data_IF_554102277062
#
_entry.id   IF_554102277062
#
_cell.length_a   1.000
_cell.length_b   1.000
_cell.length_c   1.000
_cell.angle_alpha   90.00
_cell.angle_beta   90.00
_cell.angle_gamma   90.00
#
_symmetry.space_group_name_H-M   'P 1'
#
loop_
_entity.id
_entity.type
_entity.pdbx_description
1 polymer ?
#
# COMPACT_ATOMS: atom_id res chain seq x y z
N UNK A 1 -38.60 -36.94 31.80
CA UNK A 1 -39.23 -38.34 31.49
C UNK A 1 -37.91 -38.61 30.32
N UNK A 2 -37.70 -39.24 29.77
CA UNK A 2 -36.70 -40.52 29.33
C UNK A 2 -35.85 -39.89 27.77
N UNK A 3 -34.66 -40.09 27.50
CA UNK A 3 -33.71 -41.28 27.53
C UNK A 3 -33.06 -41.01 26.80
N UNK A 4 -31.74 -41.24 27.41
CA UNK A 4 -30.42 -42.14 26.60
C UNK A 4 -29.79 -41.67 25.45
N UNK A 5 -28.57 -41.58 25.30
CA UNK A 5 -27.65 -42.93 25.05
C UNK A 5 -26.28 -42.64 25.29
N UNK A 6 -25.85 -43.17 26.11
CA UNK A 6 -24.87 -44.49 27.04
C UNK A 6 -23.75 -45.11 25.43
N UNK A 7 -22.77 -44.92 25.79
CA UNK A 7 -21.43 -45.68 25.18
C UNK A 7 -19.74 -45.73 25.97
N UNK A 8 -19.60 -45.87 26.72
CA UNK A 8 -19.12 -47.25 27.35
C UNK A 8 -17.91 -47.80 26.80
N UNK A 9 -16.91 -47.50 27.07
CA UNK A 9 -15.67 -48.44 27.53
C UNK A 9 -13.98 -47.82 27.43
N UNK A 10 -13.33 -48.14 27.62
CA UNK A 10 -12.79 -49.25 29.45
C UNK A 10 -11.91 -49.40 29.72
N UNK A 11 -11.43 -49.82 31.22
CA UNK A 11 -10.07 -49.83 31.55
C UNK A 11 -8.49 -49.45 31.54
N UNK A 12 -7.72 -49.43 32.18
CA UNK A 12 -7.72 -50.31 33.29
C UNK A 12 -6.79 -49.56 34.23
N UNK A 13 -6.89 -50.25 35.82
CA UNK A 13 -6.87 -51.16 37.24
C UNK A 13 -5.00 -49.90 37.49
N UNK A 14 -4.75 -50.15 38.90
CA UNK A 14 -4.94 -51.00 40.07
C UNK A 14 -4.58 -50.55 41.26
N UNK A 15 -5.60 -50.83 42.49
CA UNK A 15 -4.94 -50.54 43.72
C UNK A 15 -3.31 -50.32 44.46
N UNK A 16 -3.52 -50.18 45.32
CA UNK A 16 -3.54 -50.22 46.92
C UNK A 16 -3.01 -49.35 47.92
N UNK A 17 -3.63 -49.50 49.18
CA UNK A 17 -3.23 -49.37 50.41
C UNK A 17 -2.51 -48.32 50.89
N UNK A 18 -2.81 -47.63 51.75
CA UNK A 18 -1.92 -46.99 53.38
C UNK A 18 -0.35 -47.22 53.38
N UNK A 19 0.25 -46.03 53.83
CA UNK A 19 1.46 -45.95 54.44
C UNK A 19 1.50 -44.55 55.01
N UNK A 20 1.48 -44.82 56.74
CA UNK A 20 1.50 -43.94 57.65
C UNK A 20 3.08 -43.14 57.18
N UNK A 21 3.20 -42.27 57.30
CA UNK A 21 4.22 -41.30 57.61
C UNK A 21 4.47 -40.10 58.50
N UNK A 22 5.13 -41.44 60.12
CA UNK A 22 5.43 -40.42 60.94
C UNK A 22 5.46 -38.98 61.29
N UNK A 23 4.99 -38.19 61.82
CA UNK A 23 5.60 -37.03 62.53
C UNK A 23 7.13 -37.05 63.12
N UNK A 24 7.94 -36.64 62.59
CA UNK A 24 9.44 -36.14 63.16
C UNK A 24 8.78 -34.63 63.49
N UNK A 25 8.96 -34.88 64.74
CA UNK A 25 9.10 -33.19 65.68
C UNK A 25 10.88 -32.93 65.26
N UNK A 26 10.94 -31.95 64.78
CA UNK A 26 12.46 -31.44 64.79
C UNK A 26 12.10 -29.73 65.43
N UNK A 27 12.27 -30.41 67.19
CA UNK A 27 12.54 -28.94 67.69
C UNK A 27 14.00 -28.23 67.22
N UNK A 28 13.73 -26.84 66.40
CA UNK A 28 14.79 -25.80 65.77
C UNK A 28 14.55 -24.68 66.65
N UNK A 29 15.49 -24.41 67.98
CA UNK A 29 15.71 -23.56 68.29
C UNK A 29 17.36 -22.57 68.07
N UNK A 30 16.48 -21.60 67.09
CA UNK A 30 17.28 -20.55 65.98
C UNK A 30 16.68 -19.49 65.48
N UNK A 31 16.62 -18.81 66.31
CA UNK A 31 15.93 -17.33 65.40
C UNK A 31 16.32 -16.85 64.14
N UNK A 32 16.00 -17.31 62.73
CA UNK A 32 16.45 -16.55 61.92
C UNK A 32 14.95 -16.43 61.20
N UNK A 33 14.91 -14.85 60.91
CA UNK A 33 13.49 -14.02 60.22
C UNK A 33 13.72 -14.24 59.10
N UNK A 34 12.69 -15.70 58.91
CA UNK A 34 12.41 -15.76 57.42
C UNK A 34 11.84 -14.71 57.08
N UNK A 35 11.57 -13.41 56.16
CA UNK A 35 11.24 -12.82 56.09
C UNK A 35 10.06 -13.27 54.59
N UNK A 36 9.21 -13.78 55.04
CA UNK A 36 8.38 -14.37 53.68
C UNK A 36 7.43 -13.21 53.12
N UNK A 37 7.92 -12.60 52.43
CA UNK A 37 7.05 -11.65 51.64
C UNK A 37 5.77 -12.30 51.02
N UNK A 38 4.79 -12.20 51.39
CA UNK A 38 3.42 -12.08 50.71
C UNK A 38 3.03 -12.14 49.25
N UNK A 39 2.56 -12.46 48.05
CA UNK A 39 2.33 -12.13 46.90
C UNK A 39 1.76 -10.53 46.78
N UNK A 40 1.02 -10.53 48.36
CA UNK A 40 -0.07 -9.07 48.20
C UNK A 40 1.60 -8.29 48.84
N UNK A 41 2.19 -8.68 49.70
CA UNK A 41 3.18 -7.16 49.84
C UNK A 41 4.23 -7.09 48.69
N UNK A 42 4.53 -8.05 48.21
CA UNK A 42 5.50 -7.65 46.88
C UNK A 42 4.43 -6.67 46.33
N UNK A 43 3.18 -7.31 45.89
CA UNK A 43 3.57 -6.02 44.59
C UNK A 43 3.01 -4.63 45.28
N UNK A 44 2.42 -4.60 46.58
CA UNK A 44 2.19 -3.32 47.04
C UNK A 44 3.99 -2.45 47.27
N UNK A 45 4.90 -3.73 47.68
CA UNK A 45 6.18 -2.67 47.56
C UNK A 45 6.67 -2.68 46.25
N UNK A 46 6.33 -3.33 45.23
CA UNK A 46 6.59 -3.12 43.82
C UNK A 46 5.66 -1.33 43.14
N UNK A 47 4.82 -1.35 43.64
CA UNK A 47 3.63 0.02 43.26
C UNK A 47 4.43 0.67 43.88
N UNK A 48 4.51 0.92 45.36
CA UNK A 48 5.91 1.76 46.05
C UNK A 48 7.09 2.11 45.37
N UNK A 49 7.48 1.20 44.89
CA UNK A 49 9.08 1.20 44.54
C UNK A 49 8.88 2.14 43.18
N UNK A 50 8.02 1.64 42.19
CA UNK A 50 7.82 2.29 40.90
C UNK A 50 6.99 3.96 40.89
N UNK A 51 6.36 4.09 41.99
CA UNK A 51 6.11 5.56 42.15
C UNK A 51 6.80 6.18 43.06
N UNK A 52 7.95 6.30 43.47
CA UNK A 52 8.97 6.87 44.06
C UNK A 52 10.19 7.05 43.56
N UNK A 53 10.22 6.08 42.68
CA UNK A 53 11.12 6.11 41.38
C UNK A 53 10.94 7.30 40.56
N UNK A 54 9.11 7.17 39.75
CA UNK A 54 8.56 8.12 38.90
C UNK A 54 8.49 9.46 39.11
N UNK A 55 8.11 9.65 40.22
CA UNK A 55 8.52 11.04 41.42
C UNK A 55 9.90 11.84 41.32
N UNK A 56 10.76 11.02 41.30
CA UNK A 56 12.11 11.62 41.01
C UNK A 56 13.20 11.69 40.21
N UNK A 57 12.38 10.70 38.80
CA UNK A 57 12.41 11.00 37.67
C UNK A 57 12.48 12.34 37.09
N UNK A 58 13.08 12.92 36.58
CA UNK A 58 13.04 14.60 35.58
C UNK A 58 12.00 14.49 34.38
N UNK A 59 10.60 13.97 34.79
CA UNK A 59 9.81 13.85 33.83
C UNK A 59 8.88 15.11 33.74
N UNK A 60 9.79 15.79 32.94
CA UNK A 60 9.15 17.43 32.66
C UNK A 60 8.31 17.23 31.53
N UNK A 61 6.38 16.75 31.68
CA UNK A 61 5.59 16.50 31.22
C UNK A 61 5.47 18.07 30.12
N UNK A 62 5.77 18.96 30.36
CA UNK A 62 5.71 20.45 29.37
C UNK A 62 7.22 19.93 28.31
N UNK A 63 8.61 19.73 28.30
CA UNK A 63 9.45 19.87 27.29
C UNK A 63 9.20 18.25 26.66
N UNK A 64 8.18 17.21 27.47
CA UNK A 64 7.77 16.42 26.78
C UNK A 64 7.19 16.83 25.48
N UNK A 65 5.82 17.60 25.89
CA UNK A 65 4.80 18.02 25.35
C UNK A 65 5.48 19.14 23.90
N UNK A 66 6.69 19.91 24.38
CA UNK A 66 6.96 21.05 23.29
C UNK A 66 7.90 20.07 22.08
N UNK A 67 8.34 18.90 22.25
CA UNK A 67 9.13 18.25 21.25
C UNK A 67 8.12 18.02 20.08
N UNK A 68 7.21 18.19 20.05
CA UNK A 68 6.25 17.01 19.18
C UNK A 68 6.44 18.02 17.88
N UNK A 69 7.67 17.42 16.77
CA UNK A 69 7.51 17.64 15.75
C UNK A 69 6.24 18.24 15.19
N UNK A 70 5.92 19.17 14.22
CA UNK A 70 4.97 18.95 13.34
C UNK A 70 4.36 17.87 12.29
N UNK A 71 3.48 17.08 12.50
CA UNK A 71 3.38 15.81 11.81
C UNK A 71 3.43 16.47 10.16
N UNK A 72 4.29 15.80 9.49
CA UNK A 72 4.36 15.91 8.02
C UNK A 72 3.78 15.84 7.07
N UNK A 73 2.39 15.15 7.66
CA UNK A 73 0.89 15.02 7.11
C UNK A 73 0.11 15.54 7.60
N UNK A 74 0.38 16.75 9.09
CA UNK A 74 -0.88 17.71 9.15
C UNK A 74 -1.45 18.22 8.20
N UNK A 75 -2.96 18.54 7.88
CA UNK A 75 -3.55 19.02 7.31
C UNK A 75 -3.35 18.63 5.71
N UNK A 76 -3.01 17.69 5.39
CA UNK A 76 -2.84 16.93 3.96
C UNK A 76 -4.21 15.87 3.74
N UNK A 77 -4.26 16.17 2.64
CA UNK A 77 -6.01 15.69 2.11
C UNK A 77 -5.17 14.21 1.34
N UNK A 78 -5.62 12.93 2.07
CA UNK A 78 -5.73 11.83 1.75
C UNK A 78 -6.43 11.46 0.74
N UNK A 79 -5.80 10.95 -0.17
CA UNK A 79 -6.52 10.19 -1.63
C UNK A 79 -6.41 9.07 -2.00
N UNK A 80 -6.97 8.01 -1.91
CA UNK A 80 -6.55 6.40 -2.05
C UNK A 80 -6.30 6.70 -3.94
N UNK A 81 -5.81 5.98 -4.15
CA UNK A 81 -5.41 5.26 -5.98
C UNK A 81 -4.85 3.96 -5.82
N UNK A 82 -4.09 3.80 -6.75
CA UNK A 82 -3.77 2.46 -7.15
C UNK A 82 -2.19 2.65 -7.73
N UNK A 83 -1.41 1.39 -7.41
CA UNK A 83 -0.24 2.05 -8.30
C UNK A 83 -0.01 1.21 -9.48
N UNK A 84 0.15 2.13 -10.55
CA UNK A 84 0.26 1.92 -11.77
C UNK A 84 1.35 0.87 -12.92
N UNK A 85 2.89 0.86 -11.78
CA UNK A 85 3.74 0.20 -12.11
C UNK A 85 3.73 -1.22 -12.53
N UNK A 86 3.10 -2.00 -11.82
CA UNK A 86 2.97 -3.68 -12.91
C UNK A 86 1.31 -3.81 -12.36
N UNK A 87 1.04 -4.99 -12.35
CA UNK A 87 0.30 -5.67 -12.46
C UNK A 87 -0.68 -6.24 -11.23
N UNK A 88 0.62 -5.77 -10.22
CA UNK A 88 -0.05 -6.30 -8.60
C UNK A 88 -0.66 -5.55 -8.04
N UNK A 89 -1.55 -4.10 -8.87
CA UNK A 89 -2.80 -3.54 -8.30
C UNK A 89 -2.40 -3.55 -6.66
N UNK A 90 -1.26 -2.85 -6.23
CA UNK A 90 -1.14 -2.24 -4.61
C UNK A 90 -1.91 -0.94 -4.93
N UNK A 91 -2.75 -0.74 -3.26
CA UNK A 91 -3.58 0.29 -2.95
C UNK A 91 -2.82 1.12 -2.35
N UNK A 92 -2.64 2.19 -2.97
CA UNK A 92 -2.41 3.67 -2.02
C UNK A 92 -2.93 5.05 -1.44
N UNK A 93 -2.43 5.29 -0.74
CA UNK A 93 -3.15 6.83 -0.11
C UNK A 93 -1.80 7.68 -0.35
N UNK A 94 -2.44 8.74 -0.97
CA UNK A 94 -1.84 9.66 -1.93
C UNK A 94 -1.75 11.06 -0.78
N UNK A 95 -1.22 11.78 -0.15
CA UNK A 95 -1.27 12.61 0.95
C UNK A 95 -1.29 14.21 -0.12
N UNK A 96 -1.76 14.98 -0.16
CA UNK A 96 -1.88 16.43 -1.10
C UNK A 96 -2.20 17.42 -0.17
N UNK A 97 -0.97 18.32 -0.57
CA UNK A 97 -1.36 19.80 0.25
C UNK A 97 -1.01 20.68 -0.51
N UNK A 98 -1.37 21.83 -0.65
CA UNK A 98 -1.69 23.42 -1.53
C UNK A 98 -1.49 22.41 -2.83
N UNK A 99 -1.95 21.77 -3.38
CA UNK A 99 -2.05 21.38 -4.75
C UNK A 99 -0.83 20.20 -4.97
N UNK A 100 0.21 20.21 -3.73
CA UNK A 100 1.35 18.91 -4.03
C UNK A 100 1.04 17.82 -3.82
N UNK A 101 1.95 16.89 -4.35
CA UNK A 101 1.48 15.60 -3.46
C UNK A 101 2.84 15.83 -2.77
N UNK A 102 3.00 15.53 -1.51
CA UNK A 102 3.75 15.19 -0.09
C UNK A 102 4.19 14.29 0.42
N UNK A 103 3.93 12.94 0.31
CA UNK A 103 3.94 12.02 0.72
C UNK A 103 3.42 10.81 -0.33
N UNK A 104 3.44 9.33 -0.32
CA UNK A 104 2.83 7.88 -1.15
C UNK A 104 2.73 7.27 0.22
N UNK A 105 2.04 6.99 0.49
CA UNK A 105 2.42 4.93 1.12
C UNK A 105 0.88 4.46 1.32
N UNK A 106 1.34 2.87 1.59
CA UNK A 106 0.79 1.58 1.04
C UNK A 106 -1.06 1.73 1.93
N UNK A 107 -2.19 1.38 1.25
CA UNK A 107 -3.27 1.63 1.55
C UNK A 107 -3.58 0.16 2.69
N UNK A 108 -3.27 0.84 4.10
CA UNK A 108 -3.67 -0.48 5.16
C UNK A 108 -4.93 -1.50 4.42
N UNK A 109 -6.20 -0.97 4.33
CA UNK A 109 -6.93 -1.60 4.32
C UNK A 109 -7.15 -2.34 2.46
N UNK A 110 -6.61 -1.91 1.72
CA UNK A 110 -6.33 -2.62 0.66
C UNK A 110 -5.76 -4.51 1.08
N UNK A 111 -6.78 -5.34 0.03
CA UNK A 111 -6.77 -6.90 1.01
C UNK A 111 -5.07 -7.27 0.15
N UNK A 112 -4.81 -6.63 -1.48
CA UNK A 112 -3.69 -6.78 -1.83
C UNK A 112 -2.14 -6.84 -1.21
N UNK A 113 -2.12 -5.48 -0.48
CA UNK A 113 -0.62 -4.73 0.03
C UNK A 113 -0.66 -5.15 1.13
N UNK A 114 -2.09 -4.66 1.80
CA UNK A 114 -1.95 -4.33 3.11
C UNK A 114 -1.31 -2.95 3.98
N UNK A 115 -0.95 -1.98 3.28
CA UNK A 115 0.01 -1.18 3.60
C UNK A 115 1.38 -1.23 2.70
N UNK A 116 1.53 -2.64 2.35
CA UNK A 116 2.95 -2.60 2.30
C UNK A 116 3.57 -2.12 0.82
N UNK A 117 4.78 -1.33 0.85
CA UNK A 117 4.72 -0.84 -0.71
C UNK A 117 6.13 -1.67 -0.99
N UNK A 118 6.94 -1.52 -2.69
CA UNK A 118 8.07 -1.54 -3.32
C UNK A 118 8.52 -0.54 -3.69
N UNK A 119 10.13 -0.62 -3.84
CA UNK A 119 10.23 0.45 -3.77
C UNK A 119 10.08 1.61 -5.32
N UNK A 120 9.45 0.63 -6.26
CA UNK A 120 9.10 1.50 -7.41
C UNK A 120 7.71 1.83 -6.69
N UNK A 121 6.87 1.54 -6.05
CA UNK A 121 5.74 2.33 -5.55
C UNK A 121 5.95 3.46 -4.57
N UNK A 122 6.82 2.81 -3.99
CA UNK A 122 7.29 4.28 -2.73
C UNK A 122 7.94 5.30 -3.85
N UNK A 123 8.77 5.01 -4.79
CA UNK A 123 9.69 6.15 -5.45
C UNK A 123 7.70 7.04 -6.33
N UNK A 124 6.84 6.73 -6.61
CA UNK A 124 5.63 7.02 -7.98
C UNK A 124 5.75 8.54 -7.27
N UNK A 125 6.33 9.21 -6.36
CA UNK A 125 5.90 10.91 -6.27
C UNK A 125 7.06 11.43 -6.89
N UNK A 126 8.22 11.18 -7.05
CA UNK A 126 9.81 11.26 -8.19
C UNK A 126 9.12 11.20 -9.48
N UNK A 127 8.22 10.60 -10.13
CA UNK A 127 7.64 10.58 -11.44
C UNK A 127 6.66 11.88 -11.48
N UNK A 128 6.04 11.90 -10.60
CA UNK A 128 4.91 13.29 -10.14
C UNK A 128 5.63 14.46 -10.54
N UNK A 129 6.51 14.90 -9.59
CA UNK A 129 6.98 15.62 -8.82
C UNK A 129 8.52 16.22 -9.89
N UNK A 130 8.82 15.20 -10.91
CA UNK A 130 10.54 15.23 -11.44
C UNK A 130 10.26 16.64 -12.38
N UNK A 131 11.38 17.47 -12.24
CA UNK A 131 11.39 18.70 -12.76
C UNK A 131 11.80 18.44 -14.48
N UNK A 132 12.39 17.09 -14.89
CA UNK A 132 12.34 16.85 -16.23
C UNK A 132 11.32 16.73 -17.02
N UNK A 133 9.90 16.16 -16.22
CA UNK A 133 8.47 16.17 -16.82
C UNK A 133 8.22 16.78 -17.90
N UNK A 134 7.49 16.28 -18.52
CA UNK A 134 7.14 17.19 -19.86
C UNK A 134 5.75 17.94 -19.42
N UNK A 135 5.68 19.15 -19.93
CA UNK A 135 4.17 19.90 -19.05
C UNK A 135 3.88 20.21 -20.39
N UNK A 136 4.56 20.30 -21.91
CA UNK A 136 4.28 20.86 -22.33
C UNK A 136 3.88 19.81 -24.14
N UNK A 137 3.21 20.18 -24.84
CA UNK A 137 3.32 19.41 -26.21
C UNK A 137 4.52 20.14 -27.02
N UNK A 138 5.50 19.04 -27.30
CA UNK A 138 6.68 19.34 -28.46
C UNK A 138 6.66 19.09 -29.56
N UNK A 139 7.21 19.64 -30.45
CA UNK A 139 6.76 19.69 -32.06
C UNK A 139 8.27 19.27 -32.55
N UNK A 140 8.83 18.48 -33.43
CA UNK A 140 9.85 18.20 -34.14
C UNK A 140 9.58 18.74 -35.52
N UNK A 141 10.19 19.05 -36.37
CA UNK A 141 10.16 19.57 -37.50
C UNK A 141 11.26 18.27 -38.18
N UNK A 142 10.87 17.90 -39.52
CA UNK A 142 11.25 16.51 -40.45
C UNK A 142 12.89 16.80 -40.61
N UNK A 143 13.85 16.19 -40.12
CA UNK A 143 15.32 16.55 -40.29
C UNK A 143 16.04 17.40 -38.53
N UNK A 144 15.04 17.96 -37.85
CA UNK A 144 15.49 18.48 -37.12
C UNK A 144 15.68 17.97 -35.89
N UNK A 145 16.68 18.19 -35.12
CA UNK A 145 17.60 17.85 -34.04
C UNK A 145 16.85 18.61 -32.85
N UNK A 146 15.95 19.14 -32.51
CA UNK A 146 15.71 20.11 -31.19
C UNK A 146 14.22 19.63 -31.04
N UNK A 147 14.07 19.64 -30.36
CA UNK A 147 11.88 19.97 -29.88
C UNK A 147 11.92 21.65 -29.95
N UNK A 148 10.46 21.83 -30.73
CA UNK A 148 10.31 23.49 -29.80
C UNK A 148 8.60 23.31 -29.02
N UNK A 149 8.16 23.98 -28.30
CA UNK A 149 7.40 23.70 -27.43
C UNK A 149 6.40 24.64 -28.27
N UNK A 150 4.84 23.95 -28.50
CA UNK A 150 3.48 24.53 -29.06
C UNK A 150 2.85 24.42 -28.26
N UNK A 151 1.02 25.20 -28.44
CA UNK A 151 -0.23 24.90 -27.61
C UNK A 151 -0.48 23.39 -27.89
N UNK A 152 -1.60 23.60 -27.05
CA UNK A 152 -1.97 22.48 -27.65
C UNK A 152 -3.33 22.19 -28.28
N UNK A 153 -3.63 22.98 -28.68
CA UNK A 153 -4.59 23.23 -30.04
C UNK A 153 -4.25 23.04 -30.89
N UNK A 154 -2.34 23.74 -31.55
CA UNK A 154 -1.82 23.65 -32.95
C UNK A 154 -1.39 22.16 -32.63
N UNK A 155 -1.21 21.31 -31.40
CA UNK A 155 -1.05 20.08 -31.45
C UNK A 155 -1.62 19.07 -31.78
N UNK A 156 -3.06 19.41 -31.56
CA UNK A 156 -4.32 18.47 -31.58
C UNK A 156 -5.00 18.47 -33.14
N UNK A 157 -4.56 19.89 -33.55
CA UNK A 157 -4.52 20.08 -35.24
C UNK A 157 -3.90 19.50 -36.41
N UNK A 158 -2.50 19.81 -35.92
CA UNK A 158 -1.03 19.47 -36.83
C UNK A 158 -1.60 17.55 -37.03
N UNK A 159 -1.66 16.72 -35.44
CA UNK A 159 -2.07 15.42 -35.91
C UNK A 159 -3.22 14.96 -36.44
N UNK A 160 -4.45 15.82 -36.61
CA UNK A 160 -5.87 15.85 -36.68
C UNK A 160 -5.68 16.15 -38.19
N UNK A 161 -4.98 17.22 -38.54
CA UNK A 161 -4.84 16.89 -40.31
C UNK A 161 -3.80 15.95 -40.88
N UNK A 162 -2.70 15.53 -40.27
CA UNK A 162 -1.63 14.17 -41.12
C UNK A 162 -2.24 13.18 -40.89
N UNK A 163 -3.61 12.75 -39.46
CA UNK A 163 -3.67 11.73 -39.79
C UNK A 163 -5.32 11.72 -41.26
N UNK A 164 -6.00 12.46 -40.94
CA UNK A 164 -6.53 12.87 -42.15
C UNK A 164 -6.09 12.64 -43.77
N UNK A 165 -5.36 13.20 -43.83
CA UNK A 165 -4.57 13.38 -45.17
C UNK A 165 -4.07 11.74 -45.33
N UNK A 166 -3.31 11.28 -44.34
CA UNK A 166 -3.10 9.69 -44.53
C UNK A 166 -4.46 9.26 -44.23
N UNK A 167 -4.97 9.07 -43.64
CA UNK A 167 -6.35 8.16 -44.31
C UNK A 167 -7.33 8.65 -45.81
N UNK A 168 -7.20 9.51 -46.20
CA UNK A 168 -8.13 10.07 -47.43
C UNK A 168 -7.28 9.43 -48.53
N UNK A 169 -5.69 9.66 -48.30
CA UNK A 169 -4.74 9.17 -49.82
C UNK A 169 -4.75 7.51 -49.61
N UNK A 170 -4.97 6.78 -48.56
CA UNK A 170 -4.71 5.44 -48.69
C UNK A 170 -5.65 4.43 -48.01
N UNK A 171 -7.11 4.91 -48.21
CA UNK A 171 -8.13 4.61 -48.17
C UNK A 171 -8.66 3.21 -48.71
N UNK A 172 -8.41 2.41 -48.06
CA UNK A 172 -8.87 0.81 -49.12
C UNK A 172 -10.14 0.62 -49.06
N UNK A 173 -11.66 0.76 -49.96
CA UNK A 173 -12.67 0.78 -50.02
C UNK A 173 -13.10 -0.79 -50.94
N UNK A 174 -12.03 -2.20 -50.54
CA UNK A 174 -13.12 -3.28 -51.28
C UNK A 174 -13.81 -4.23 -50.21
N UNK A 175 -14.50 -3.30 -49.32
CA UNK A 175 -15.97 -3.92 -48.35
C UNK A 175 -14.81 -3.88 -47.38
N UNK A 176 -13.57 -3.85 -46.91
CA UNK A 176 -13.31 -3.75 -45.31
C UNK A 176 -13.09 -2.54 -44.85
N UNK A 177 -13.34 -1.50 -45.12
CA UNK A 177 -13.41 -0.35 -44.90
C UNK A 177 -12.08 0.40 -43.73
N UNK A 178 -10.61 0.15 -44.27
CA UNK A 178 -9.73 0.03 -43.92
C UNK A 178 -8.75 1.30 -44.42
N UNK A 179 -7.38 1.10 -43.82
CA UNK A 179 -6.19 2.15 -43.87
C UNK A 179 -5.17 1.06 -43.21
N UNK A 180 -4.23 0.57 -43.94
CA UNK A 180 -3.14 0.16 -43.36
C UNK A 180 -2.12 1.28 -43.55
N UNK A 181 -2.23 2.10 -43.23
CA UNK A 181 -1.19 2.94 -42.90
C UNK A 181 -1.19 4.22 -41.51
N UNK A 182 -2.40 3.53 -41.25
CA UNK A 182 -2.12 3.97 -39.71
C UNK A 182 -1.95 2.76 -38.93
N UNK A 183 -0.90 3.08 -37.63
CA UNK A 183 -0.33 2.05 -36.85
C UNK A 183 -0.69 2.82 -35.20
N UNK A 184 -1.01 2.28 -34.36
CA UNK A 184 -1.41 2.01 -32.60
C UNK A 184 -0.36 1.57 -31.82
N UNK A 185 0.46 1.94 -31.11
CA UNK A 185 1.14 1.03 -29.91
C UNK A 185 1.27 1.46 -28.28
N UNK A 186 0.01 0.36 -27.88
CA UNK A 186 -0.25 1.21 -26.52
C UNK A 186 -1.35 2.42 -26.15
N UNK A 187 -1.55 1.49 -24.86
CA UNK A 187 -0.33 1.48 -23.86
C UNK A 187 -1.43 0.26 -22.62
N UNK A 188 -0.52 -0.52 -22.23
CA UNK A 188 -1.19 -0.98 -20.78
C UNK A 188 -1.18 -0.55 -19.82
N UNK A 189 -0.48 1.04 -19.91
CA UNK A 189 0.18 2.01 -18.18
C UNK A 189 -1.02 2.62 -18.38
N UNK A 190 -1.81 2.82 -19.27
CA UNK A 190 -3.49 3.73 -19.52
C UNK A 190 -4.11 3.63 -18.63
N UNK A 191 -5.67 3.71 -18.20
CA UNK A 191 -6.76 3.82 -17.75
C UNK A 191 -7.49 2.41 -18.75
N UNK A 192 -8.29 1.90 -18.15
CA UNK A 192 -9.31 0.87 -19.47
C UNK A 192 -10.35 1.85 -19.85
N UNK A 193 -10.70 2.66 -19.72
CA UNK A 193 -11.36 3.41 -20.28
C UNK A 193 -10.67 3.76 -21.24
N UNK A 194 -9.25 4.80 -21.22
CA UNK A 194 -8.68 5.64 -21.79
C UNK A 194 -8.22 4.48 -23.46
N UNK A 195 -7.71 3.16 -22.79
CA UNK A 195 -7.59 2.16 -23.51
C UNK A 195 -8.40 1.30 -24.33
N UNK A 196 -9.78 1.38 -23.78
CA UNK A 196 -11.21 1.27 -24.39
C UNK A 196 -11.17 2.07 -25.73
N UNK A 197 -10.71 3.32 -25.02
CA UNK A 197 -11.29 5.10 -26.17
C UNK A 197 -10.06 4.54 -27.52
N UNK A 198 -9.02 4.48 -27.20
CA UNK A 198 -7.98 4.18 -27.75
C UNK A 198 -8.22 3.48 -28.54
N UNK A 199 -8.37 1.89 -28.95
CA UNK A 199 -9.24 1.03 -29.09
C UNK A 199 -10.26 1.45 -30.35
N UNK A 200 -11.24 2.01 -29.74
CA UNK A 200 -12.15 2.36 -30.53
C UNK A 200 -11.93 3.82 -31.51
N UNK A 201 -11.15 4.56 -31.03
CA UNK A 201 -10.63 5.98 -31.94
C UNK A 201 -9.94 5.14 -33.18
N UNK A 202 -8.65 4.11 -33.13
CA UNK A 202 -8.17 3.84 -34.15
C UNK A 202 -9.19 2.85 -35.35
N UNK A 203 -9.84 2.34 -34.76
CA UNK A 203 -10.90 1.09 -35.02
C UNK A 203 -11.88 2.39 -36.29
N UNK A 204 -12.40 3.42 -35.59
CA UNK A 204 -13.00 4.54 -36.40
C UNK A 204 -12.49 4.88 -37.66
N UNK A 205 -11.04 5.10 -37.35
CA UNK A 205 -10.23 5.92 -38.24
C UNK A 205 -9.39 4.90 -39.21
N UNK A 206 -9.95 2.84 -39.19
CA UNK A 206 -9.80 2.44 -40.33
C UNK A 206 -8.47 1.70 -39.58
N UNK A 207 -7.99 2.22 -39.01
CA UNK A 207 -6.80 1.20 -38.57
C UNK A 207 -6.87 -0.09 -38.25
N UNK A 208 -6.34 -1.67 -38.68
CA UNK A 208 -6.15 -2.58 -37.83
C UNK A 208 -4.94 -2.99 -37.26
N UNK A 209 -4.08 -2.26 -37.40
CA UNK A 209 -2.73 -2.64 -36.68
C UNK A 209 -2.90 -1.62 -35.33
N UNK A 210 -3.57 -2.00 -34.17
CA UNK A 210 -3.36 -2.34 -33.10
C UNK A 210 -2.48 -2.82 -32.33
N UNK A 211 -1.35 -2.54 -31.80
CA UNK A 211 -1.02 -3.32 -30.87
C UNK A 211 -0.17 -2.82 -29.47
N UNK A 212 0.05 -3.54 -28.89
CA UNK A 212 0.54 -3.31 -27.11
C UNK A 212 1.22 -4.15 -26.46
N UNK A 213 2.23 -3.83 -25.48
CA UNK A 213 3.08 -4.42 -24.69
C UNK A 213 2.52 -5.76 -24.47
N UNK A 214 1.21 -6.06 -24.54
CA UNK A 214 1.05 -7.52 -23.87
C UNK A 214 1.30 -8.62 -25.54
N UNK A 215 2.05 -8.14 -26.45
CA UNK A 215 1.92 -8.68 -27.48
C UNK A 215 3.08 -9.16 -27.43
N UNK A 216 3.96 -8.95 -26.70
CA UNK A 216 5.33 -9.48 -26.18
C UNK A 216 5.33 -10.01 -24.98
#
# INVERSE_FOLDING_TARGET
>A
MKERIMKEGEKSSQCIDNVEIRMIRFNDEGGNCEMTLSRRQFIKLSVSTVTVLSASLPFEAEKARAAGYDLKLRDAKENPSICHFCAGGCGLIVHVRDGKVINIEGDPDNPTNKGSLCPKALACIQVRENPVRPLKPLYRAPGAKEWQPISWDEAIERIAQKIKEVRDTTWINDGTNRTDALGMLGSAEVDNEESYLLTKFMRTMGSTYIEHQARI
#
